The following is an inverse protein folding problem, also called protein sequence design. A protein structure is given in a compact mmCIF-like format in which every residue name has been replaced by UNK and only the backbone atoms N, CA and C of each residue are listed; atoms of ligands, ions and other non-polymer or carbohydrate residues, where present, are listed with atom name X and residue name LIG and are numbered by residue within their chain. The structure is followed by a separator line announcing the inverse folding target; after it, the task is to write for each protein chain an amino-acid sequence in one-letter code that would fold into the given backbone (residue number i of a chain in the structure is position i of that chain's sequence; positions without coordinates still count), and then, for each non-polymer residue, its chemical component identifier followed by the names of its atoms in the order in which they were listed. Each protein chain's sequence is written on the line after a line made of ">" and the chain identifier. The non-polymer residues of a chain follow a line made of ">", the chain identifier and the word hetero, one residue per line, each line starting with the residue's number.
data_IF_254661560382
#
_entry.id   IF_254661560382
#
_cell.length_a   1.000
_cell.length_b   1.000
_cell.length_c   1.000
_cell.angle_alpha   90.00
_cell.angle_beta   90.00
_cell.angle_gamma   90.00
#
_symmetry.space_group_name_H-M   'P 1'
#
loop_
_entity.id
_entity.type
_entity.pdbx_description
1 polymer ?
#
# COMPACT_ATOMS: atom_id res chain seq x y z
N UNK A 1 -3.82 -26.19 12.61
CA UNK A 1 -4.31 -25.29 11.28
C UNK A 1 -4.99 -24.78 11.67
N UNK A 2 -4.97 -23.27 10.92
CA UNK A 2 -5.58 -22.08 11.08
C UNK A 2 -7.14 -22.34 10.41
N UNK A 3 -8.12 -21.93 11.17
CA UNK A 3 -9.64 -21.50 10.53
C UNK A 3 -9.56 -20.63 9.63
N UNK A 4 -8.55 -19.46 9.73
CA UNK A 4 -8.70 -18.34 8.89
C UNK A 4 -8.64 -18.82 7.35
N UNK A 5 -9.79 -17.73 6.98
CA UNK A 5 -9.23 -17.31 5.33
C UNK A 5 -7.92 -17.50 4.88
N UNK A 6 -7.58 -17.91 3.93
CA UNK A 6 -6.07 -18.06 3.14
C UNK A 6 -5.88 -16.10 3.12
N UNK A 7 -4.28 -15.80 3.19
CA UNK A 7 -4.41 -14.58 2.75
C UNK A 7 -4.66 -14.20 1.39
N UNK A 8 -5.19 -13.39 1.03
CA UNK A 8 -5.28 -12.87 -0.42
C UNK A 8 -3.48 -13.11 -1.52
N UNK A 9 -4.28 -13.64 -2.57
CA UNK A 9 -3.42 -14.56 -3.36
C UNK A 9 -3.27 -15.80 -3.43
N UNK A 10 -3.59 -16.82 -1.97
CA UNK A 10 -3.84 -17.81 -1.48
C UNK A 10 -2.68 -18.16 -0.90
N UNK A 11 -1.20 -17.93 -0.92
CA UNK A 11 0.28 -18.20 -1.24
C UNK A 11 0.35 -17.64 0.28
N UNK A 12 -0.19 -17.28 1.47
CA UNK A 12 0.62 -16.67 2.56
C UNK A 12 0.45 -15.05 2.52
N UNK A 13 1.05 -14.92 3.54
CA UNK A 13 1.25 -13.19 3.62
C UNK A 13 2.60 -13.31 3.29
N UNK A 14 3.24 -12.54 1.81
CA UNK A 14 3.92 -11.65 1.55
C UNK A 14 4.61 -10.67 2.60
N UNK A 15 5.81 -10.95 2.90
CA UNK A 15 6.09 -9.74 4.00
C UNK A 15 8.03 -9.48 3.59
N UNK A 16 7.91 -8.43 3.19
CA UNK A 16 9.09 -7.82 2.18
C UNK A 16 10.03 -7.12 3.12
N UNK A 17 9.38 -7.04 5.09
CA UNK A 17 10.24 -6.98 5.99
C UNK A 17 11.53 -7.43 6.11
N UNK A 18 12.51 -7.26 6.45
CA UNK A 18 13.82 -7.90 7.05
C UNK A 18 13.65 -7.58 8.65
N UNK A 19 14.66 -8.57 8.93
CA UNK A 19 14.90 -8.45 10.52
C UNK A 19 16.01 -9.05 10.91
N UNK A 20 16.08 -8.68 12.23
CA UNK A 20 17.65 -9.21 13.02
C UNK A 20 18.71 -8.81 11.55
N UNK A 21 19.93 -9.95 11.68
CA UNK A 21 21.08 -10.05 10.92
C UNK A 21 20.81 -9.37 9.66
N UNK A 22 19.41 -9.89 8.48
CA UNK A 22 19.60 -9.23 7.31
C UNK A 22 19.14 -8.22 7.46
N UNK A 23 18.57 -7.29 7.81
CA UNK A 23 18.27 -6.09 8.15
C UNK A 23 19.44 -5.28 8.10
N UNK A 24 20.23 -5.84 9.10
CA UNK A 24 21.66 -5.27 9.72
C UNK A 24 22.45 -5.25 8.53
N UNK A 25 22.82 -6.40 7.79
CA UNK A 25 23.66 -6.55 6.47
C UNK A 25 23.12 -5.61 5.37
N UNK A 26 21.61 -5.69 4.78
CA UNK A 26 21.23 -4.77 4.12
C UNK A 26 21.02 -3.52 4.11
N UNK A 27 20.92 -2.75 5.37
CA UNK A 27 21.45 -1.27 6.15
C UNK A 27 22.28 -1.49 5.67
N UNK A 28 23.85 -2.07 6.02
CA UNK A 28 24.85 -1.74 5.74
C UNK A 28 25.18 -1.42 4.07
N UNK A 29 24.70 -2.40 3.23
CA UNK A 29 24.67 -2.30 1.85
C UNK A 29 24.26 -0.89 1.49
N UNK A 30 23.10 -0.70 2.09
CA UNK A 30 21.78 0.52 1.05
C UNK A 30 22.33 1.86 0.97
N UNK A 31 23.13 2.13 2.16
CA UNK A 31 24.30 3.09 2.22
C UNK A 31 24.78 3.45 1.35
N UNK A 32 25.34 2.25 0.92
CA UNK A 32 26.73 2.36 -0.94
C UNK A 32 25.40 2.57 -2.04
N UNK A 33 24.32 2.43 -1.77
CA UNK A 33 23.31 2.66 -2.96
C UNK A 33 23.08 3.98 -3.08
N UNK A 34 22.59 3.42 -4.70
CA UNK A 34 22.11 4.67 -5.64
C UNK A 34 21.17 5.32 -4.54
N UNK A 35 20.77 6.29 -4.34
CA UNK A 35 19.65 6.71 -3.62
C UNK A 35 18.36 7.52 -4.49
N UNK A 36 17.17 7.08 -4.22
CA UNK A 36 15.75 7.80 -4.75
C UNK A 36 14.90 8.29 -3.58
N UNK A 37 15.05 9.20 -3.87
CA UNK A 37 13.83 9.77 -2.95
C UNK A 37 12.18 9.36 -3.11
N UNK A 38 11.61 9.16 -2.45
CA UNK A 38 10.26 8.84 -2.92
C UNK A 38 9.05 9.84 -2.05
N UNK A 39 7.92 9.40 -2.31
CA UNK A 39 6.58 10.25 -2.18
C UNK A 39 6.26 9.75 -0.71
N UNK A 40 5.30 10.39 -0.35
CA UNK A 40 4.66 10.09 0.91
C UNK A 40 3.71 8.34 0.80
N UNK A 41 3.22 8.38 -0.21
CA UNK A 41 2.48 7.44 -0.67
C UNK A 41 3.41 6.62 -0.85
N UNK A 42 4.63 6.00 -1.70
CA UNK A 42 5.76 5.39 -1.84
C UNK A 42 5.94 4.70 -0.94
N UNK A 43 6.09 5.36 0.68
CA UNK A 43 6.78 5.18 1.85
C UNK A 43 5.75 4.61 2.17
N UNK A 44 4.75 4.92 1.91
CA UNK A 44 3.44 4.37 2.98
C UNK A 44 2.85 2.51 2.00
N UNK A 45 3.12 2.60 1.21
CA UNK A 45 3.33 1.21 -0.20
C UNK A 45 4.31 0.29 0.40
N UNK A 46 5.79 1.08 0.89
CA UNK A 46 6.89 0.10 1.09
C UNK A 46 6.25 -0.42 2.68
N UNK A 47 5.37 0.29 3.45
CA UNK A 47 5.07 -0.16 4.48
C UNK A 47 4.40 -1.32 4.90
N UNK A 48 3.32 -0.94 3.84
CA UNK A 48 2.20 -2.17 3.75
C UNK A 48 2.65 -3.56 3.02
N UNK A 49 3.93 -3.43 1.69
CA UNK A 49 4.80 -4.58 1.31
C UNK A 49 5.39 -5.19 2.44
N UNK A 50 5.98 -4.04 3.46
CA UNK A 50 6.94 -4.96 4.34
C UNK A 50 6.33 -5.36 5.02
N UNK A 51 5.26 -5.81 5.71
CA UNK A 51 4.39 -6.71 6.88
C UNK A 51 3.24 -6.87 6.38
N UNK A 52 3.29 -7.23 4.64
CA UNK A 52 2.68 -8.02 4.26
C UNK A 52 1.18 -8.15 4.15
N UNK A 53 0.40 -6.55 4.43
CA UNK A 53 -0.68 -5.69 4.13
C UNK A 53 -0.69 -5.49 2.79
N UNK A 54 -0.38 -6.26 1.45
CA UNK A 54 -0.17 -5.72 0.46
C UNK A 54 0.21 -7.27 -0.66
N UNK A 55 0.24 -8.37 0.83
CA UNK A 55 -0.28 -9.52 -0.35
C UNK A 55 -0.99 -9.78 -1.66
N UNK A 56 -0.41 -10.32 -3.19
CA UNK A 56 0.46 -11.42 -3.07
C UNK A 56 1.78 -10.48 -3.33
N UNK A 57 1.88 -8.64 -3.73
CA UNK A 57 2.71 -8.02 -4.15
C UNK A 57 4.03 -8.09 -3.44
N UNK A 58 5.36 -8.02 -3.79
CA UNK A 58 6.68 -8.15 -3.14
C UNK A 58 7.66 -6.93 -3.74
N UNK A 59 6.95 -5.66 -4.47
CA UNK A 59 7.20 -4.59 -5.12
C UNK A 59 6.45 -3.47 -5.45
N UNK A 60 7.05 -2.89 -6.78
CA UNK A 60 6.06 -2.11 -7.30
C UNK A 60 5.77 -2.53 -8.73
N UNK A 61 4.88 -2.17 -9.60
CA UNK A 61 4.30 -2.85 -10.73
C UNK A 61 5.02 -2.56 -11.97
N UNK A 62 5.13 -3.96 -12.72
CA UNK A 62 5.65 -3.67 -14.01
C UNK A 62 4.51 -3.04 -14.78
N UNK A 63 4.74 -2.38 -16.11
CA UNK A 63 4.14 -2.09 -16.89
C UNK A 63 3.11 -2.90 -17.41
N UNK A 64 3.44 -4.24 -17.55
CA UNK A 64 2.16 -5.19 -17.29
C UNK A 64 1.44 -5.28 -16.52
N UNK A 65 1.66 -5.66 -15.44
CA UNK A 65 1.04 -5.46 -13.98
C UNK A 65 -0.14 -4.71 -14.05
N UNK A 66 0.62 -3.20 -14.21
CA UNK A 66 -0.07 -1.81 -14.00
C UNK A 66 -1.34 -1.52 -15.13
N UNK A 67 -1.09 -2.35 -16.12
CA UNK A 67 -1.98 -2.17 -17.92
C UNK A 67 -3.22 -2.95 -16.76
N UNK A 68 -2.89 -4.75 -16.55
CA UNK A 68 -3.91 -5.54 -16.54
C UNK A 68 -4.63 -4.76 -15.15
N UNK A 69 -4.06 -4.07 -14.33
CA UNK A 69 -4.93 -3.78 -12.76
C UNK A 69 -5.89 -2.52 -13.61
N UNK A 70 -5.60 -2.03 -14.02
CA UNK A 70 -6.26 -0.51 -14.77
C UNK A 70 -7.43 -1.45 -15.85
N UNK A 71 -7.08 -2.18 -16.62
CA UNK A 71 -8.06 -2.70 -17.77
C UNK A 71 -8.94 -3.83 -17.47
N UNK A 72 -8.58 -4.48 -16.24
CA UNK A 72 -9.29 -5.70 -15.41
C UNK A 72 -9.14 -6.24 -14.01
N UNK A 73 -8.77 -5.22 -13.30
CA UNK A 73 -8.31 -5.36 -12.04
C UNK A 73 -7.89 -6.57 -11.10
N UNK A 74 -7.03 -6.53 -12.04
CA UNK A 74 -6.22 -8.23 -11.84
C UNK A 74 -4.95 -8.49 -12.24
N UNK A 75 -3.87 -8.74 -11.22
CA UNK A 75 -2.48 -8.62 -11.75
C UNK A 75 -2.51 -9.75 -12.88
N UNK A 76 -1.24 -9.68 -13.35
CA UNK A 76 -0.96 -10.65 -14.70
C UNK A 76 -1.27 -12.21 -15.02
N UNK A 77 -1.21 -12.95 -13.53
CA UNK A 77 -1.53 -13.87 -12.92
C UNK A 77 -3.12 -14.53 -12.71
N UNK A 78 -4.09 -12.76 -12.98
CA UNK A 78 -5.41 -13.22 -12.31
C UNK A 78 -5.71 -12.94 -11.00
N UNK A 79 -4.65 -12.69 -10.23
CA UNK A 79 -4.93 -12.34 -8.79
C UNK A 79 -5.75 -11.14 -8.81
N UNK A 80 -6.78 -11.03 -8.36
CA UNK A 80 -8.05 -9.97 -7.98
C UNK A 80 -7.03 -8.82 -7.38
N UNK A 81 -6.63 -7.13 -7.91
CA UNK A 81 -6.06 -6.15 -7.68
C UNK A 81 -6.56 -5.21 -8.14
N UNK A 82 -7.50 -4.23 -7.81
CA UNK A 82 -8.08 -3.02 -8.10
C UNK A 82 -7.56 -1.78 -8.49
N UNK A 83 -6.29 -1.52 -8.30
CA UNK A 83 -5.54 -0.36 -7.75
C UNK A 83 -4.11 -0.54 -8.51
N UNK A 84 -3.55 0.38 -9.16
CA UNK A 84 -2.11 -0.15 -9.44
C UNK A 84 -1.61 0.58 -8.30
N UNK A 85 -0.18 -0.02 -7.64
CA UNK A 85 0.94 0.57 -6.61
C UNK A 85 2.07 0.56 -7.65
N UNK A 86 2.72 2.03 -8.07
CA UNK A 86 3.63 2.17 -8.80
C UNK A 86 4.29 3.24 -8.13
N UNK A 87 5.81 3.15 -8.49
CA UNK A 87 7.14 4.41 -7.92
C UNK A 87 6.93 5.03 -8.70
N UNK A 88 6.54 5.97 -8.91
CA UNK A 88 6.87 7.19 -10.16
C UNK A 88 8.60 8.24 -10.06
N UNK A 89 8.96 8.12 -10.82
CA UNK A 89 10.64 8.86 -10.67
C UNK A 89 10.67 9.75 -11.89
N UNK A 90 11.34 11.10 -11.13
CA UNK A 90 11.82 12.41 -12.66
C UNK A 90 12.50 11.09 -13.25
N UNK A 91 12.53 12.00 -14.88
CA UNK A 91 12.92 11.65 -16.22
C UNK A 91 14.64 11.67 -16.12
N UNK A 92 15.20 12.58 -14.97
CA UNK A 92 16.45 12.58 -14.88
C UNK A 92 17.13 11.19 -14.01
N UNK A 93 16.21 11.11 -12.95
CA UNK A 93 16.88 9.78 -12.15
C UNK A 93 15.86 8.98 -13.00
N UNK A 94 15.20 7.93 -13.72
CA UNK A 94 14.98 7.05 -14.50
C UNK A 94 16.19 6.92 -15.47
N UNK A 95 16.70 7.76 -16.59
CA UNK A 95 17.39 7.91 -17.59
C UNK A 95 19.19 7.36 -16.86
N UNK A 96 19.40 7.29 -15.26
CA UNK A 96 20.09 7.00 -14.54
C UNK A 96 19.91 5.51 -14.24
N UNK A 97 19.18 4.99 -14.21
CA UNK A 97 18.72 3.96 -13.81
C UNK A 97 19.13 2.55 -14.88
N UNK A 98 20.01 1.23 -14.38
CA UNK A 98 19.93 -0.03 -15.17
C UNK A 98 19.48 -1.05 -14.59
N UNK A 99 18.77 -2.23 -15.38
CA UNK A 99 17.84 -2.55 -15.55
C UNK A 99 18.43 -3.71 -14.83
N UNK A 100 18.48 -4.59 -13.60
CA UNK A 100 19.12 -5.71 -12.44
C UNK A 100 19.87 -4.93 -11.77
N UNK A 101 20.28 -3.16 -11.75
CA UNK A 101 20.76 -2.52 -10.55
C UNK A 101 19.94 -2.27 -9.10
N UNK A 102 20.90 -2.77 -7.82
CA UNK A 102 20.04 -2.30 -6.50
C UNK A 102 20.28 -1.01 -6.19
N UNK A 103 18.74 0.07 -5.74
CA UNK A 103 19.07 1.11 -5.40
C UNK A 103 18.50 1.21 -3.75
N UNK A 104 18.72 2.14 -3.69
CA UNK A 104 18.07 2.91 -2.06
C UNK A 104 16.75 3.40 -2.16
N UNK A 105 15.56 3.06 -1.59
CA UNK A 105 14.28 4.21 -1.73
C UNK A 105 14.50 5.13 -0.38
N UNK A 106 14.46 6.39 -0.49
CA UNK A 106 15.15 7.11 0.54
C UNK A 106 13.51 7.95 0.71
N UNK A 107 13.02 8.40 2.01
CA UNK A 107 12.08 9.25 2.34
C UNK A 107 12.70 10.01 3.20
N UNK A 108 13.15 11.58 3.30
CA UNK A 108 13.65 12.52 4.22
C UNK A 108 15.18 12.05 5.08
N UNK A 109 15.82 11.41 4.36
CA UNK A 109 16.76 10.80 4.93
C UNK A 109 17.26 9.14 5.33
N UNK A 110 15.86 9.16 5.84
CA UNK A 110 15.68 7.75 6.11
C UNK A 110 15.70 6.60 4.92
N UNK A 111 16.33 5.29 5.22
CA UNK A 111 16.59 4.66 3.80
C UNK A 111 15.12 3.38 4.49
N UNK A 112 14.15 3.22 3.60
CA UNK A 112 13.04 2.95 3.64
C UNK A 112 12.95 1.39 3.19
N UNK A 113 13.72 1.13 2.02
CA UNK A 113 13.65 -0.20 1.12
C UNK A 113 14.80 -0.35 0.47
N UNK A 114 15.76 -1.22 0.41
CA UNK A 114 16.55 -1.45 -1.06
C UNK A 114 15.47 -2.44 -2.27
N UNK A 115 15.31 -1.86 -3.52
CA UNK A 115 14.82 -2.43 -4.64
C UNK A 115 16.03 -2.63 -5.57
N UNK A 116 15.41 -4.45 -6.10
CA UNK A 116 16.29 -4.59 -7.70
C UNK A 116 15.20 -3.84 -8.58
N UNK A 117 15.97 -3.17 -9.58
CA UNK A 117 15.56 -2.72 -10.89
C UNK A 117 15.21 -3.80 -11.50
N UNK A 118 13.76 -3.97 -11.91
CA UNK A 118 13.49 -4.83 -13.05
C UNK A 118 12.97 -4.33 -14.24
N UNK A 119 12.21 -3.30 -14.30
CA UNK A 119 11.68 -2.53 -15.60
C UNK A 119 11.68 -1.06 -15.07
N UNK A 120 11.98 -0.35 -15.98
CA UNK A 120 11.84 1.26 -16.41
C UNK A 120 11.09 1.55 -17.20
N UNK A 121 9.94 2.22 -17.06
CA UNK A 121 9.00 2.98 -18.29
C UNK A 121 8.26 4.20 -18.08
N UNK A 122 8.02 4.52 -19.06
CA UNK A 122 7.20 5.90 -19.60
C UNK A 122 6.10 6.03 -19.30
N UNK A 123 5.67 6.78 -18.25
CA UNK A 123 4.47 7.18 -17.82
C UNK A 123 3.50 8.53 -19.14
N UNK A 124 3.18 8.20 -20.03
CA UNK A 124 3.12 9.69 -21.09
C UNK A 124 2.02 10.09 -20.20
N UNK A 125 1.51 11.89 -20.36
CA UNK A 125 0.01 12.11 -19.85
C UNK A 125 -1.19 11.39 -20.81
N UNK A 126 -0.99 10.62 -22.08
CA UNK A 126 -2.50 9.57 -22.57
C UNK A 126 -2.55 8.95 -21.77
N UNK A 127 -1.08 8.05 -20.92
CA UNK A 127 -1.08 6.74 -20.06
C UNK A 127 -1.61 7.21 -18.80
N UNK A 128 -1.73 8.69 -18.16
CA UNK A 128 -1.85 8.74 -17.11
C UNK A 128 -3.45 8.79 -17.24
N UNK A 129 -4.13 10.17 -18.19
CA UNK A 129 -5.34 9.81 -18.31
C UNK A 129 -6.27 8.92 -18.29
N UNK A 130 -5.40 7.95 -19.08
CA UNK A 130 -6.89 6.32 -19.16
C UNK A 130 -6.15 5.82 -18.08
N UNK A 131 -5.09 5.85 -16.82
CA UNK A 131 -4.87 5.06 -16.07
C UNK A 131 -6.46 6.09 -14.85
N UNK A 132 -6.54 7.29 -14.67
CA UNK A 132 -7.25 8.11 -14.30
C UNK A 132 -8.83 7.46 -14.63
N UNK A 133 -9.27 7.02 -16.22
CA UNK A 133 -10.58 6.82 -16.87
C UNK A 133 -10.74 5.41 -16.37
N UNK A 134 -10.05 4.53 -16.04
CA UNK A 134 -10.32 3.70 -15.69
C UNK A 134 -10.15 3.44 -14.46
N UNK A 135 -9.57 3.53 -13.55
CA UNK A 135 -9.82 3.59 -12.13
C UNK A 135 -10.88 4.74 -11.25
N UNK A 136 -10.78 5.58 -11.81
CA UNK A 136 -11.57 6.57 -11.02
C UNK A 136 -12.80 6.91 -11.76
N UNK A 137 -13.27 6.27 -13.47
CA UNK A 137 -14.32 7.26 -14.45
C UNK A 137 -15.54 6.75 -13.14
N UNK A 138 -15.97 5.41 -12.88
CA UNK A 138 -17.04 4.74 -12.36
C UNK A 138 -18.11 4.52 -14.03
N UNK A 139 -19.03 3.85 -13.67
CA UNK A 139 -20.09 3.43 -14.33
C UNK A 139 -21.56 4.14 -14.30
N UNK A 140 -21.49 4.96 -13.05
CA UNK A 140 -22.54 5.75 -13.16
C UNK A 140 -23.48 7.29 -14.04
N UNK A 141 -24.79 7.83 -13.95
CA UNK A 141 -24.85 8.20 -15.37
C UNK A 141 -23.80 9.19 -15.89
N UNK A 142 -23.24 10.03 -14.64
CA UNK A 142 -22.06 10.87 -14.63
C UNK A 142 -20.74 10.82 -15.45
N UNK A 143 -20.35 9.31 -15.34
CA UNK A 143 -19.86 8.71 -16.01
C UNK A 143 -18.90 9.80 -17.26
N UNK A 144 -19.48 9.89 -18.66
CA UNK A 144 -19.49 10.70 -19.61
C UNK A 144 -18.92 11.96 -19.18
N UNK A 145 -19.00 12.89 -18.27
CA UNK A 145 -18.76 14.12 -18.12
C UNK A 145 -17.37 14.06 -16.86
N UNK A 146 -17.08 12.71 -16.78
CA UNK A 146 -15.57 12.24 -15.42
C UNK A 146 -14.90 13.43 -15.98
N UNK A 147 -14.20 14.06 -16.98
CA UNK A 147 -13.34 15.12 -17.37
C UNK A 147 -13.71 16.54 -17.07
N UNK A 148 -14.81 16.45 -17.09
CA UNK A 148 -15.39 17.95 -16.98
C UNK A 148 -15.85 18.33 -15.41
N UNK A 149 -15.93 16.97 -14.33
CA UNK A 149 -16.08 17.04 -13.29
C UNK A 149 -14.96 16.92 -11.99
N UNK A 150 -14.36 15.47 -12.48
CA UNK A 150 -13.51 15.12 -11.87
C UNK A 150 -11.95 15.39 -11.53
N UNK A 151 -11.48 16.20 -12.54
CA UNK A 151 -10.02 16.22 -12.90
C UNK A 151 -9.55 17.54 -11.55
N UNK A 152 -10.79 18.57 -11.42
CA UNK A 152 -10.36 19.93 -10.44
C UNK A 152 -10.89 19.59 -9.05
N UNK A 153 -11.36 18.40 -8.96
CA UNK A 153 -12.15 18.11 -7.25
C UNK A 153 -11.43 16.79 -6.80
N UNK A 154 -11.30 15.71 -7.68
CA UNK A 154 -11.17 14.37 -7.52
C UNK A 154 -9.74 14.00 -7.10
N UNK A 155 -9.03 13.51 -5.24
CA UNK A 155 -7.91 13.40 -4.86
C UNK A 155 -6.96 12.76 -5.94
N UNK A 156 -7.15 11.58 -6.00
CA UNK A 156 -6.94 10.31 -6.51
C UNK A 156 -6.52 11.00 -8.15
N UNK A 157 -7.33 11.72 -9.05
CA UNK A 157 -6.54 12.09 -9.67
C UNK A 157 -5.99 12.97 -10.06
N UNK A 158 -5.58 13.93 -9.38
CA UNK A 158 -4.91 15.09 -8.90
C UNK A 158 -3.48 14.53 -8.57
N UNK A 159 -3.60 13.17 -8.28
CA UNK A 159 -2.11 12.78 -7.70
C UNK A 159 -1.65 11.55 -8.13
N UNK A 160 -2.41 10.97 -9.62
CA UNK A 160 -1.85 10.22 -10.74
C UNK A 160 -1.74 11.27 -12.14
N UNK A 161 -2.55 12.52 -12.55
CA UNK A 161 -1.43 13.50 -12.84
C UNK A 161 -0.49 14.19 -12.86
N UNK A 162 -0.42 14.40 -11.49
CA UNK A 162 0.98 14.82 -10.80
C UNK A 162 1.94 14.08 -10.46
N UNK A 163 2.03 12.74 -11.22
CA UNK A 163 3.13 11.90 -10.89
C UNK A 163 4.56 12.34 -11.61
N UNK A 164 5.32 12.08 -11.57
CA UNK A 164 6.67 11.83 -12.83
C UNK A 164 6.54 10.98 -13.82
N UNK A 165 7.44 11.50 -15.02
CA UNK A 165 7.30 10.95 -16.21
C UNK A 165 7.37 9.42 -16.55
N UNK A 166 8.24 8.64 -15.54
CA UNK A 166 8.83 7.71 -15.43
C UNK A 166 8.44 6.88 -14.13
N UNK A 167 7.82 5.27 -14.52
CA UNK A 167 7.59 4.53 -13.25
C UNK A 167 9.04 3.16 -12.93
N UNK A 168 9.41 2.86 -12.11
CA UNK A 168 10.15 2.07 -11.81
C UNK A 168 9.64 0.93 -11.41
N UNK A 169 9.81 -0.08 -11.72
CA UNK A 169 9.22 -1.69 -11.02
C UNK A 169 10.21 -2.15 -10.60
N UNK A 170 10.30 -2.95 -9.77
CA UNK A 170 11.30 -4.29 -9.08
C UNK A 170 10.67 -4.66 -7.47
N UNK A 171 10.96 -5.62 -7.09
CA UNK A 171 11.40 -6.25 -6.10
C UNK A 171 12.11 -5.62 -5.30
N UNK A 172 11.22 -5.46 -3.59
CA UNK A 172 11.49 -4.57 -2.46
C UNK A 172 12.30 -5.94 -1.42
N UNK A 173 13.05 -4.80 -0.37
CA UNK A 173 13.41 -5.29 0.53
C UNK A 173 13.22 -4.34 1.62
N UNK A 174 12.33 -4.22 2.20
CA UNK A 174 11.48 -3.44 3.23
C UNK A 174 13.18 -3.41 4.88
N UNK A 175 13.41 -1.84 4.83
CA UNK A 175 13.67 -2.00 6.28
C UNK A 175 13.57 -1.19 7.14
N UNK A 176 12.56 -0.61 7.01
CA UNK A 176 11.52 0.29 8.13
C UNK A 176 10.22 0.34 7.81
N UNK A 177 9.55 0.23 9.15
CA UNK A 177 7.91 0.19 9.04
C UNK A 177 7.99 2.00 9.32
N UNK A 178 9.00 2.63 9.61
CA UNK A 178 8.64 4.34 10.03
C UNK A 178 8.42 3.97 11.02
N UNK A 179 7.78 5.11 11.94
CA UNK A 179 7.38 5.44 13.70
C UNK A 179 6.63 4.91 14.37
N UNK A 180 5.77 3.87 13.28
CA UNK A 180 4.54 3.47 13.74
C UNK A 180 4.37 2.52 14.83
N UNK A 181 5.46 1.72 15.03
CA UNK A 181 5.31 0.54 16.30
C UNK A 181 5.87 1.24 17.46
N UNK A 182 6.65 2.25 17.34
CA UNK A 182 6.88 2.82 18.25
C UNK A 182 6.23 4.43 18.73
N UNK A 183 5.44 4.62 17.89
CA UNK A 183 4.18 6.06 18.43
C UNK A 183 3.07 5.19 18.97
N UNK A 184 2.63 4.07 18.50
CA UNK A 184 1.52 3.56 18.80
C UNK A 184 1.57 2.06 19.57
N UNK A 185 2.12 2.20 20.53
CA UNK A 185 2.68 0.81 20.84
C UNK A 185 1.15 -0.06 21.87
N UNK A 186 1.22 -1.03 21.77
CA UNK A 186 0.04 -2.14 21.95
C UNK A 186 -1.60 -1.96 20.79
N UNK A 187 -1.06 -0.82 20.28
CA UNK A 187 -2.41 -0.64 19.11
C UNK A 187 -1.96 -1.17 17.77
N UNK A 188 -0.79 -0.49 17.03
CA UNK A 188 -0.10 -0.96 16.42
C UNK A 188 0.24 -2.34 16.17
N UNK A 189 -0.28 -3.15 15.07
CA UNK A 189 -0.46 -4.66 14.85
C UNK A 189 -0.10 -4.98 12.86
N UNK A 190 0.83 -5.94 12.60
CA UNK A 190 0.72 -6.17 11.24
C UNK A 190 0.06 -7.40 10.98
N UNK A 191 -1.00 -7.56 10.02
CA UNK A 191 -1.67 -8.61 9.66
C UNK A 191 -0.92 -9.94 10.14
N UNK A 192 0.00 -10.27 10.48
CA UNK A 192 0.79 -11.64 10.91
C UNK A 192 0.14 -11.61 12.27
N UNK A 193 0.43 -10.50 13.03
CA UNK A 193 0.10 -10.51 14.71
C UNK A 193 -1.52 -10.74 14.75
N UNK A 194 -2.07 -9.99 14.04
CA UNK A 194 -3.34 -9.79 13.61
C UNK A 194 -4.27 -11.13 13.67
N UNK A 195 -3.71 -11.95 12.63
CA UNK A 195 -4.12 -13.27 12.57
C UNK A 195 -3.34 -14.28 13.36
N UNK A 196 -2.51 -13.89 13.86
CA UNK A 196 -2.27 -15.02 15.28
C UNK A 196 -3.22 -14.71 16.15
N UNK A 197 -3.71 -13.59 16.79
CA UNK A 197 -4.39 -13.29 17.92
C UNK A 197 -5.94 -13.28 17.27
N UNK A 198 -6.56 -13.70 16.06
CA UNK A 198 -7.77 -14.45 15.30
C UNK A 198 -7.72 -15.80 16.06
N UNK A 199 -6.60 -16.34 15.43
CA UNK A 199 -6.33 -18.03 15.78
C UNK A 199 -6.53 -17.97 17.05
N UNK A 200 -5.68 -17.20 17.62
CA UNK A 200 -5.46 -17.73 19.58
C UNK A 200 -6.80 -17.64 19.96
N UNK A 201 -7.99 -17.19 19.21
CA UNK A 201 -9.56 -16.87 19.67
C UNK A 201 -10.55 -17.91 19.42
N UNK A 202 -9.86 -18.67 18.42
CA UNK A 202 -10.45 -19.82 17.52
C UNK A 202 -11.65 -19.07 16.52
N UNK A 203 -10.89 -17.87 15.99
CA UNK A 203 -12.39 -16.64 15.70
C UNK A 203 -12.02 -17.48 13.78
N UNK A 204 -12.95 -17.53 13.17
CA UNK A 204 -12.85 -17.70 11.75
C UNK A 204 -13.86 -16.82 10.95
N UNK A 205 -14.83 -16.08 11.30
CA UNK A 205 -15.04 -15.00 10.82
C UNK A 205 -15.29 -13.63 11.80
N UNK A 206 -14.75 -12.98 10.77
CA UNK A 206 -14.40 -11.34 11.80
C UNK A 206 -14.87 -10.10 11.25
N UNK A 207 -15.56 -9.25 11.63
CA UNK A 207 -16.13 -8.15 11.22
C UNK A 207 -14.91 -7.44 11.64
N UNK A 208 -14.57 -6.12 10.66
CA UNK A 208 -14.01 -5.30 11.00
C UNK A 208 -14.60 -3.32 10.51
N UNK A 209 -14.41 -3.29 11.79
CA UNK A 209 -14.76 -1.77 11.78
C UNK A 209 -14.05 -0.47 11.80
N UNK A 210 -14.12 -0.17 10.95
CA UNK A 210 -12.88 1.35 10.19
C UNK A 210 -13.76 2.47 11.24
N UNK A 211 -12.53 3.41 11.88
CA UNK A 211 -13.09 4.18 12.48
C UNK A 211 -12.05 5.43 12.32
N UNK A 212 -12.40 6.89 11.99
CA UNK A 212 -11.39 7.59 12.25
C UNK A 212 -11.64 9.12 13.47
N UNK A 213 -12.45 8.49 14.21
CA UNK A 213 -13.14 9.47 15.03
C UNK A 213 -13.23 8.32 16.19
N UNK A 214 -13.51 8.86 17.54
CA UNK A 214 -13.79 8.09 18.40
C UNK A 214 -15.12 7.73 18.24
N UNK A 215 -15.48 5.89 19.62
CA UNK A 215 -16.42 5.55 18.75
C UNK A 215 -17.22 6.41 19.81
N UNK A 216 -18.81 6.62 19.13
CA UNK A 216 -19.66 7.24 19.88
C UNK A 216 -21.16 5.67 19.52
N UNK A 217 -22.17 6.06 19.95
CA UNK A 217 -23.24 5.38 20.00
C UNK A 217 -23.70 4.12 18.87
N UNK A 218 -23.26 5.23 17.59
CA UNK A 218 -24.17 4.56 16.43
C UNK A 218 -23.18 3.45 15.85
N UNK A 219 -21.59 3.75 16.39
CA UNK A 219 -20.40 2.68 15.70
C UNK A 219 -20.09 1.27 16.95
N UNK A 220 -21.02 1.73 17.95
CA UNK A 220 -21.35 0.44 19.28
C UNK A 220 -21.73 -0.28 18.82
N UNK A 221 -23.42 0.45 18.14
CA UNK A 221 -24.17 -0.61 17.98
C UNK A 221 -24.51 -1.23 16.70
N UNK A 222 -23.12 -0.92 15.78
CA UNK A 222 -22.67 -1.69 14.52
C UNK A 222 -21.11 -2.84 15.24
N UNK A 223 -20.75 -2.61 15.97
CA UNK A 223 -19.95 -3.08 16.60
C UNK A 223 -20.53 -4.20 16.95
N UNK A 224 -21.73 -4.09 17.88
CA UNK A 224 -22.99 -5.25 18.72
C UNK A 224 -23.21 -6.18 17.64
N UNK A 225 -23.24 -5.61 16.44
CA UNK A 225 -24.30 -5.99 15.13
C UNK A 225 -23.48 -7.72 14.49
N UNK A 226 -21.90 -6.88 14.46
CA UNK A 226 -20.56 -7.48 14.13
C UNK A 226 -20.19 -8.78 14.93
N UNK A 227 -20.49 -8.46 16.19
CA UNK A 227 -20.27 -9.75 17.56
C UNK A 227 -21.27 -10.84 17.15
N UNK A 228 -23.07 -10.41 16.68
CA UNK A 228 -23.84 -10.87 16.79
C UNK A 228 -23.49 -12.53 15.57
N UNK A 229 -22.85 -11.92 14.68
CA UNK A 229 -23.54 -12.14 13.21
C UNK A 229 -21.56 -12.79 12.78
N UNK A 230 -21.08 -12.79 13.67
CA UNK A 230 -19.35 -13.08 13.79
C UNK A 230 -18.69 -13.36 15.09
N UNK A 231 -17.52 -14.21 14.92
CA UNK A 231 -17.32 -14.39 15.84
C UNK A 231 -16.33 -13.78 17.26
N UNK A 232 -15.92 -12.46 16.02
CA UNK A 232 -15.26 -11.64 16.75
C UNK A 232 -15.25 -10.35 15.91
N UNK A 233 -15.29 -9.35 16.29
CA UNK A 233 -15.00 -7.91 15.55
C UNK A 233 -13.51 -6.90 15.88
N UNK A 234 -13.23 -6.18 15.05
CA UNK A 234 -11.52 -5.70 14.86
C UNK A 234 -12.09 -4.42 14.76
N UNK A 235 -11.77 -3.24 15.58
CA UNK A 235 -11.91 -1.88 15.85
C UNK A 235 -10.70 -1.68 15.00
N UNK A 236 -10.73 -0.93 13.88
CA UNK A 236 -10.06 -0.47 13.27
C UNK A 236 -9.58 0.87 13.00
N UNK A 237 -8.98 1.67 14.22
CA UNK A 237 -8.61 2.72 14.31
C UNK A 237 -7.66 3.52 13.15
N UNK A 238 -8.14 4.32 12.43
CA UNK A 238 -7.59 5.10 11.73
C UNK A 238 -6.50 6.01 12.36
N UNK A 239 -4.88 5.61 12.80
CA UNK A 239 -4.06 6.64 13.24
C UNK A 239 -2.66 7.54 12.41
N UNK A 240 -2.06 8.45 12.84
CA UNK A 240 -1.00 8.58 11.82
C UNK A 240 -1.39 10.06 11.40
N UNK A 241 -1.01 10.37 9.92
CA UNK A 241 -1.63 11.89 9.45
C UNK A 241 -2.79 11.93 9.41
N UNK A 242 -2.83 13.04 10.34
CA UNK A 242 -4.55 13.62 10.13
C UNK A 242 -4.55 14.55 9.26
N UNK A 243 -6.26 14.56 8.93
CA UNK A 243 -6.77 15.88 8.08
C UNK A 243 -7.39 16.66 8.94
N UNK A 244 -7.87 17.97 8.77
CA UNK A 244 -8.32 18.86 9.37
C UNK A 244 -9.87 18.48 9.97
N UNK A 245 -9.70 18.01 10.99
CA UNK A 245 -11.34 18.15 11.80
C UNK A 245 -10.81 16.23 12.79
N UNK A 246 -9.73 15.92 12.19
CA UNK A 246 -9.42 14.59 12.49
C UNK A 246 -8.84 14.71 14.09
N UNK A 247 -8.92 13.81 15.15
CA UNK A 247 -8.83 13.34 16.36
C UNK A 247 -7.61 12.72 16.37
N UNK A 248 -6.47 13.59 17.22
CA UNK A 248 -5.47 13.02 17.67
C UNK A 248 -5.52 11.62 18.57
N UNK A 249 -4.60 10.91 18.03
CA UNK A 249 -4.73 9.39 18.83
C UNK A 249 -4.12 9.77 20.07
N UNK A 250 -3.66 10.58 20.65
CA UNK A 250 -3.84 10.41 22.11
C UNK A 250 -4.72 10.78 22.92
N UNK A 251 -5.57 11.25 22.30
CA UNK A 251 -7.30 11.55 22.76
C UNK A 251 -7.93 10.67 22.61
#
# INVERSE_FOLDING_TARGET
>A
MSKLVAPHGGKGLVCCLLEGKALDDEKKKAAGLKQIEISSRAKGDLIMMGIGGFSPLNGFMNKANWKSVCEKMTLSDGTFWPVPVTLDVPAADAKALKVGEEVALVRKGEIMATMKVEEVYEMTEADKKWECELVFKGTGPDSEKFWEVAPADHPGVKMVLAQNEFNVAGTVKVLSQGEFPEKFPGVYMTPAQLRAKMDERGWQKVAALQLRNPMHRSHEYLAKIGVEVCDGVVIHSLVGSLKPGDIPAEV
#
